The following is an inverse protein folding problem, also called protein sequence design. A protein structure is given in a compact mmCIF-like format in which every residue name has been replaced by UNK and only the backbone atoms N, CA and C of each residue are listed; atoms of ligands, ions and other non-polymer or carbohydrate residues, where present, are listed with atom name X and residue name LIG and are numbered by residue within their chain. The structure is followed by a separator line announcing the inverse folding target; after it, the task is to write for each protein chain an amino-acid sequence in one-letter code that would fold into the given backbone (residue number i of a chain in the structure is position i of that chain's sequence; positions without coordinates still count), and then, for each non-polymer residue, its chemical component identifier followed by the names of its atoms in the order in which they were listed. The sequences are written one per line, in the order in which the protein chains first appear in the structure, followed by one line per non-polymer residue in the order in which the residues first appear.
data_IF_583153945222
#
_entry.id   IF_583153945222
#
_cell.length_a   1.000
_cell.length_b   1.000
_cell.length_c   1.000
_cell.angle_alpha   90.00
_cell.angle_beta   90.00
_cell.angle_gamma   90.00
#
_symmetry.space_group_name_H-M   'P 1'
#
loop_
_entity.id
_entity.type
_entity.pdbx_description
1 polymer ?
#
# COMPACT_ATOMS: atom_id res chain seq x y z
N UNK A 1 -28.82 0.40 9.18
CA UNK A 1 -28.19 -0.68 8.73
C UNK A 1 -27.30 -0.51 8.07
N UNK A 2 -26.71 0.23 6.92
CA UNK A 2 -25.10 -0.02 6.65
C UNK A 2 -23.71 0.87 7.15
N UNK A 3 -24.49 1.26 8.27
CA UNK A 3 -23.60 1.83 9.51
C UNK A 3 -23.28 0.45 10.21
N UNK A 4 -24.13 -0.46 10.74
CA UNK A 4 -23.68 -1.33 11.34
C UNK A 4 -22.97 -2.36 10.54
N UNK A 5 -23.62 -2.42 9.18
CA UNK A 5 -22.54 -3.47 8.66
C UNK A 5 -21.34 -3.08 8.11
N UNK A 6 -20.73 -2.09 7.74
CA UNK A 6 -19.43 -1.18 7.97
C UNK A 6 -18.45 -1.48 9.12
N UNK A 7 -19.40 -1.33 10.52
CA UNK A 7 -18.56 -1.39 11.37
C UNK A 7 -18.56 -3.07 11.86
N UNK A 8 -19.24 -4.05 11.34
CA UNK A 8 -18.87 -5.54 11.34
C UNK A 8 -17.62 -6.09 10.20
N UNK A 9 -17.60 -5.14 9.13
CA UNK A 9 -16.61 -5.59 7.94
C UNK A 9 -15.35 -4.81 8.44
N UNK A 10 -15.59 -3.65 9.58
CA UNK A 10 -14.22 -3.34 9.83
C UNK A 10 -13.83 -4.57 10.85
N UNK A 11 -14.53 -4.76 11.70
CA UNK A 11 -14.22 -6.15 12.65
C UNK A 11 -13.69 -7.29 12.05
N UNK A 12 -14.02 -7.78 10.71
CA UNK A 12 -14.14 -8.34 10.03
C UNK A 12 -12.00 -8.26 9.09
N UNK A 13 -12.05 -7.06 9.40
CA UNK A 13 -11.03 -6.89 8.48
C UNK A 13 -9.78 -6.85 9.69
N UNK A 14 -10.39 -6.47 10.74
CA UNK A 14 -9.22 -6.92 11.82
C UNK A 14 -9.04 -8.40 12.39
N UNK A 15 -10.08 -9.04 12.23
CA UNK A 15 -9.89 -10.75 12.05
C UNK A 15 -8.79 -11.05 10.78
N UNK A 16 -9.08 -10.24 10.14
CA UNK A 16 -8.57 -10.85 8.50
C UNK A 16 -6.61 -10.42 9.02
N UNK A 17 -6.41 -9.15 9.36
CA UNK A 17 -4.92 -9.01 9.96
C UNK A 17 -4.90 -10.25 11.32
N UNK A 18 -5.62 -10.63 12.13
CA UNK A 18 -4.97 -11.57 13.24
C UNK A 18 -4.85 -12.58 12.66
N UNK A 19 -5.62 -13.13 11.52
CA UNK A 19 -5.11 -14.32 10.98
C UNK A 19 -3.83 -14.73 10.17
N UNK A 20 -3.17 -13.60 9.94
CA UNK A 20 -1.78 -13.95 10.15
C UNK A 20 -0.63 -15.02 11.28
N UNK A 21 -1.14 -14.65 12.72
CA UNK A 21 -1.28 -15.65 13.62
C UNK A 21 -1.21 -16.75 14.10
N UNK A 22 -3.17 -16.88 13.19
CA UNK A 22 -4.05 -18.24 13.28
C UNK A 22 -4.29 -18.22 12.19
N UNK A 23 -3.55 -20.02 12.10
CA UNK A 23 -3.93 -20.42 10.53
C UNK A 23 -4.97 -20.75 10.02
N UNK A 24 -6.15 -20.35 10.46
CA UNK A 24 -7.74 -20.13 10.29
C UNK A 24 -8.35 -18.86 9.56
N UNK A 25 -9.53 -19.41 9.06
CA UNK A 25 -10.43 -18.52 8.12
C UNK A 25 -9.77 -18.06 6.88
N UNK A 26 -10.11 -19.06 5.88
CA UNK A 26 -9.94 -18.58 4.60
C UNK A 26 -11.01 -18.08 3.88
N UNK A 27 -12.27 -18.02 4.25
CA UNK A 27 -13.25 -17.26 3.90
C UNK A 27 -13.49 -16.13 4.58
N UNK A 28 -12.58 -15.40 5.17
CA UNK A 28 -12.52 -14.02 5.99
C UNK A 28 -12.82 -12.72 4.91
N UNK A 29 -11.79 -12.87 4.22
CA UNK A 29 -12.22 -11.88 3.00
C UNK A 29 -12.99 -11.87 2.06
N UNK A 30 -14.02 -13.19 2.02
CA UNK A 30 -15.21 -13.12 1.63
C UNK A 30 -16.33 -12.59 2.32
N UNK A 31 -16.35 -12.93 3.64
CA UNK A 31 -17.11 -12.17 4.86
C UNK A 31 -17.06 -10.65 4.50
N UNK A 32 -15.59 -10.26 4.32
CA UNK A 32 -15.73 -8.53 4.66
C UNK A 32 -16.10 -8.37 3.13
N UNK A 33 -15.80 -8.75 2.18
CA UNK A 33 -16.45 -8.28 0.92
C UNK A 33 -17.86 -8.39 0.99
N UNK A 34 -18.51 -9.65 1.16
CA UNK A 34 -20.15 -9.54 1.66
C UNK A 34 -20.88 -8.27 2.14
N UNK A 35 -20.01 -8.15 3.48
CA UNK A 35 -20.23 -7.16 4.31
C UNK A 35 -20.44 -5.72 3.73
N UNK A 36 -19.65 -5.53 2.66
CA UNK A 36 -18.88 -4.21 2.07
C UNK A 36 -20.16 -4.53 0.78
N UNK A 37 -20.45 -5.32 0.30
CA UNK A 37 -21.00 -5.10 -1.08
C UNK A 37 -22.63 -5.15 -0.23
N UNK A 38 -23.13 -5.70 0.89
CA UNK A 38 -24.34 -5.46 1.31
C UNK A 38 -24.75 -4.07 1.88
N UNK A 39 -23.66 -3.47 2.40
CA UNK A 39 -23.87 -2.04 2.90
C UNK A 39 -24.03 -0.96 1.88
N UNK A 40 -23.33 -1.15 1.21
CA UNK A 40 -23.43 -0.48 -0.78
C UNK A 40 -24.65 -0.48 -0.98
N UNK A 41 -25.50 -1.52 -1.13
CA UNK A 41 -26.32 -2.16 -1.92
C UNK A 41 -28.10 -1.27 -1.24
N UNK A 42 -27.29 -1.56 0.17
CA UNK A 42 -28.30 -0.74 1.53
C UNK A 42 -28.29 0.79 1.28
N UNK A 43 -27.44 1.79 0.79
CA UNK A 43 -27.43 2.41 0.43
C UNK A 43 -28.14 3.23 -0.86
N UNK A 44 -27.77 4.04 -1.34
CA UNK A 44 -28.41 4.81 -2.83
C UNK A 44 -27.05 4.48 -3.92
N UNK A 45 -27.44 4.26 -5.07
CA UNK A 45 -26.38 3.93 -6.22
C UNK A 45 -25.73 5.12 -6.17
N UNK A 46 -25.83 6.63 -6.62
CA UNK A 46 -25.25 7.92 -6.21
C UNK A 46 -24.28 7.90 -5.03
N UNK A 47 -23.99 7.01 -3.81
CA UNK A 47 -23.30 6.81 -2.77
C UNK A 47 -21.90 6.34 -3.36
N UNK A 48 -21.90 6.18 -5.33
CA UNK A 48 -20.83 5.59 -5.49
C UNK A 48 -19.78 6.48 -5.89
N UNK A 49 -20.33 8.01 -6.11
CA UNK A 49 -19.36 9.16 -6.24
C UNK A 49 -18.71 9.82 -5.43
N UNK A 50 -19.39 9.11 -3.66
CA UNK A 50 -19.25 10.27 -2.59
C UNK A 50 -17.67 8.75 -1.88
N UNK A 51 -17.05 9.68 -1.27
CA UNK A 51 -15.88 8.89 -0.57
C UNK A 51 -16.08 7.55 0.15
N UNK A 52 -17.70 7.73 1.50
CA UNK A 52 -17.79 6.50 1.81
C UNK A 52 -17.77 4.81 0.52
N UNK A 53 -18.83 5.65 -0.41
CA UNK A 53 -19.66 4.57 -1.20
C UNK A 53 -18.22 4.03 -1.99
N UNK A 54 -17.30 4.38 -2.16
CA UNK A 54 -16.17 4.58 -3.51
C UNK A 54 -15.00 3.56 -2.59
N UNK A 55 -15.03 3.49 -1.20
CA UNK A 55 -14.17 2.59 -0.17
C UNK A 55 -14.65 1.64 -0.25
N UNK A 56 -16.36 1.30 0.03
CA UNK A 56 -17.14 0.04 -0.16
C UNK A 56 -16.67 -0.96 -1.61
N UNK A 57 -16.52 -0.56 -2.65
CA UNK A 57 -16.77 -0.94 -3.94
C UNK A 57 -15.23 -1.64 -3.77
N UNK A 58 -14.09 -0.59 -3.47
CA UNK A 58 -12.62 -1.16 -3.55
C UNK A 58 -12.61 -1.85 -2.54
N UNK A 59 -12.75 -2.08 -1.48
CA UNK A 59 -12.45 -2.88 -0.47
C UNK A 59 -13.33 -4.43 -1.33
N UNK A 60 -14.60 -4.52 -0.91
CA UNK A 60 -15.59 -5.62 -1.93
C UNK A 60 -14.40 -6.34 -3.19
N UNK A 61 -14.23 -5.27 -3.86
CA UNK A 61 -13.49 -6.03 -4.77
C UNK A 61 -12.00 -6.23 -4.81
N UNK A 62 -11.04 -5.86 -4.20
CA UNK A 62 -10.15 -6.40 -3.38
C UNK A 62 -10.20 -7.81 -2.81
N UNK A 63 -11.21 -8.02 -1.80
CA UNK A 63 -11.61 -9.27 -1.46
C UNK A 63 -11.38 -10.18 -1.86
N UNK A 64 -12.29 -10.11 -3.01
CA UNK A 64 -12.72 -11.25 -3.76
C UNK A 64 -11.57 -11.28 -4.49
N UNK A 65 -10.69 -10.45 -4.99
CA UNK A 65 -9.62 -10.99 -5.78
C UNK A 65 -8.65 -11.81 -4.68
N UNK A 66 -8.45 -11.04 -3.73
CA UNK A 66 -7.93 -12.04 -2.50
C UNK A 66 -8.25 -13.66 -2.19
N UNK A 67 -9.77 -13.70 -2.29
CA UNK A 67 -10.51 -15.09 -1.91
C UNK A 67 -10.46 -15.72 -3.26
N UNK A 68 -10.05 -15.50 -4.32
CA UNK A 68 -9.65 -16.01 -5.74
C UNK A 68 -8.67 -16.89 -5.87
N UNK A 69 -7.38 -15.49 -5.23
CA UNK A 69 -6.31 -16.66 -4.73
C UNK A 69 -6.01 -17.27 -3.77
N UNK A 70 -6.15 -17.23 -2.60
CA UNK A 70 -6.46 -18.03 -1.82
C UNK A 70 -7.23 -19.55 -1.86
N UNK A 71 -8.18 -19.54 -2.49
CA UNK A 71 -8.78 -20.57 -3.19
C UNK A 71 -8.04 -21.47 -4.36
N UNK A 72 -7.06 -20.58 -5.19
CA UNK A 72 -5.94 -21.26 -6.25
C UNK A 72 -4.70 -21.78 -5.00
N UNK A 73 -4.54 -21.43 -3.87
CA UNK A 73 -3.84 -22.10 -3.05
C UNK A 73 -2.65 -21.43 -2.44
N UNK A 74 -2.80 -19.90 -3.12
CA UNK A 74 -1.58 -18.96 -2.72
C UNK A 74 -1.98 -18.51 -0.47
N UNK A 75 -0.31 -18.34 -0.02
CA UNK A 75 -0.47 -18.31 1.33
C UNK A 75 -1.74 -17.75 1.99
N UNK A 76 -2.66 -18.03 2.42
CA UNK A 76 -4.12 -17.17 2.98
C UNK A 76 -3.21 -16.06 4.48
N UNK A 77 -2.69 -16.76 5.11
CA UNK A 77 -1.91 -15.66 6.09
C UNK A 77 -1.52 -14.30 5.61
N UNK A 78 -0.39 -14.16 4.66
CA UNK A 78 -0.19 -13.34 4.13
C UNK A 78 -1.03 -12.38 3.45
N UNK A 79 -2.23 -13.01 2.32
CA UNK A 79 -3.08 -12.23 1.96
C UNK A 79 -4.50 -11.29 2.51
N UNK A 80 -4.72 -12.63 3.59
CA UNK A 80 -5.72 -12.07 4.53
C UNK A 80 -5.09 -11.20 5.58
N UNK A 81 -3.87 -11.06 5.74
CA UNK A 81 -3.03 -10.56 6.40
C UNK A 81 -2.80 -9.10 6.50
N UNK A 82 -2.19 -8.75 5.15
CA UNK A 82 -2.13 -7.71 4.24
C UNK A 82 -3.26 -7.08 4.39
N UNK A 83 -4.26 -8.17 3.16
CA UNK A 83 -5.86 -7.53 2.55
C UNK A 83 -6.36 -7.33 3.97
N UNK A 84 -6.61 -7.58 4.85
CA UNK A 84 -6.93 -6.71 6.28
C UNK A 84 -6.57 -5.67 6.34
N UNK A 85 -5.00 -5.46 6.76
CA UNK A 85 -4.23 -4.36 7.15
C UNK A 85 -4.83 -3.31 6.06
N UNK A 86 -4.92 -3.00 4.43
CA UNK A 86 -5.58 -2.42 3.41
C UNK A 86 -6.95 -1.93 3.27
N UNK A 87 -7.84 -2.75 3.89
CA UNK A 87 -8.96 -2.80 4.36
C UNK A 87 -9.87 -2.12 5.16
N UNK A 88 -8.84 -2.19 6.31
CA UNK A 88 -8.50 -1.72 7.43
C UNK A 88 -8.50 -0.11 7.32
N UNK A 89 -7.72 0.17 6.66
CA UNK A 89 -6.75 1.45 6.44
C UNK A 89 -8.18 2.03 4.88
N UNK A 90 -8.61 1.36 4.16
CA UNK A 90 -9.69 2.42 3.46
C UNK A 90 -11.06 2.52 4.40
N UNK A 91 -11.31 1.50 4.75
CA UNK A 91 -12.67 1.64 5.64
C UNK A 91 -12.06 3.20 6.73
N UNK A 92 -11.10 3.02 7.58
CA UNK A 92 -11.08 4.13 8.48
C UNK A 92 -10.92 5.50 7.87
N UNK A 93 -9.97 5.28 6.18
CA UNK A 93 -10.18 6.92 5.97
C UNK A 93 -10.77 7.41 5.01
N UNK A 94 -11.84 6.74 4.54
CA UNK A 94 -12.67 6.60 3.58
C UNK A 94 -14.26 6.81 4.38
N UNK A 95 -14.14 5.99 5.20
CA UNK A 95 -15.74 5.79 5.68
C UNK A 95 -16.39 6.84 6.86
N UNK A 96 -16.18 7.87 7.71
CA UNK A 96 -16.61 8.33 8.66
C UNK A 96 -17.87 9.64 8.01
N UNK A 97 -19.02 9.15 8.44
CA UNK A 97 -20.17 9.72 8.93
C UNK A 97 -21.04 11.30 7.67
N UNK A 98 -19.83 12.42 7.08
CA UNK A 98 -20.60 13.10 6.43
C UNK A 98 -20.85 12.52 4.81
N UNK A 99 -20.28 12.24 4.62
CA UNK A 99 -19.65 12.28 3.15
C UNK A 99 -21.25 10.94 2.20
N UNK A 100 -22.10 10.91 2.92
CA UNK A 100 -23.55 10.25 2.61
C UNK A 100 -24.68 10.98 2.15
N UNK A 101 -24.28 12.14 2.96
CA UNK A 101 -25.69 13.49 2.88
C UNK A 101 -25.54 14.50 2.49
N UNK A 102 -24.33 15.28 2.28
CA UNK A 102 -23.79 16.66 2.08
C UNK A 102 -24.18 17.45 0.63
N UNK A 103 -23.71 16.47 -0.23
CA UNK A 103 -24.23 16.58 -1.65
C UNK A 103 -25.39 16.31 -2.77
N UNK A 104 -26.13 17.09 -2.41
CA UNK A 104 -27.30 16.77 -3.81
C UNK A 104 -27.10 17.54 -5.20
N UNK A 105 -25.72 16.57 -5.54
CA UNK A 105 -25.60 16.42 -6.86
C UNK A 105 -26.33 14.87 -7.34
N UNK A 106 -26.89 15.31 -8.43
CA UNK A 106 -27.74 14.37 -8.89
C UNK A 106 -26.68 14.07 -10.19
N UNK A 107 -26.33 12.83 -9.92
CA UNK A 107 -25.32 12.50 -11.22
C UNK A 107 -26.15 11.57 -12.16
N UNK A 108 -25.51 11.75 -12.80
CA UNK A 108 -26.08 10.72 -14.49
C UNK A 108 -25.99 9.16 -14.07
N UNK A 109 -26.50 8.56 -14.28
CA UNK A 109 -26.61 6.76 -14.36
C UNK A 109 -25.22 6.77 -15.05
N UNK A 110 -24.64 7.55 -16.17
CA UNK A 110 -23.25 7.02 -16.70
C UNK A 110 -22.41 7.24 -16.18
N UNK A 111 -22.26 8.57 -15.67
CA UNK A 111 -21.09 8.85 -14.49
C UNK A 111 -21.18 7.85 -13.25
N UNK A 112 -22.54 7.41 -12.56
CA UNK A 112 -22.25 6.57 -11.88
C UNK A 112 -21.78 4.60 -12.44
N UNK A 113 -21.87 4.41 -13.74
CA UNK A 113 -21.47 3.51 -14.29
C UNK A 113 -19.87 3.39 -14.51
N UNK A 114 -19.46 4.45 -15.13
CA UNK A 114 -17.88 4.61 -14.98
C UNK A 114 -17.60 4.82 -14.10
N UNK A 115 -18.19 5.60 -12.68
CA UNK A 115 -17.07 5.71 -11.54
C UNK A 115 -17.16 4.02 -11.41
N UNK A 116 -18.47 3.00 -10.91
CA UNK A 116 -18.31 1.74 -10.73
C UNK A 116 -17.17 1.02 -11.31
N UNK A 117 -16.85 1.16 -12.55
CA UNK A 117 -16.05 0.43 -13.27
C UNK A 117 -14.84 0.96 -13.02
N UNK A 118 -14.76 2.43 -12.76
CA UNK A 118 -13.35 2.45 -11.78
C UNK A 118 -12.83 1.89 -10.57
N UNK A 119 -13.80 1.53 -9.59
CA UNK A 119 -13.04 1.82 -8.16
C UNK A 119 -13.18 -0.08 -7.86
N UNK A 120 -14.04 -0.87 -9.21
CA UNK A 120 -14.19 -1.73 -9.01
C UNK A 120 -12.34 -2.32 -9.93
N UNK A 121 -11.89 -1.52 -10.64
CA UNK A 121 -10.71 -1.59 -11.72
C UNK A 121 -9.65 -1.23 -10.39
N UNK A 122 -9.43 -0.28 -9.53
CA UNK A 122 -8.85 -0.09 -8.37
C UNK A 122 -9.24 -1.09 -7.38
N UNK A 123 -9.87 -1.64 -6.83
CA UNK A 123 -9.93 -3.31 -6.01
C UNK A 123 -9.10 -4.38 -7.11
N UNK A 124 -9.15 -4.32 -7.43
CA UNK A 124 -8.71 -5.26 -8.42
C UNK A 124 -7.32 -4.99 -8.40
N UNK A 125 -7.00 -4.11 -8.90
CA UNK A 125 -5.39 -3.58 -9.08
C UNK A 125 -4.63 -3.62 -7.60
N UNK A 126 -5.15 -3.33 -6.63
CA UNK A 126 -4.94 -3.26 -5.17
C UNK A 126 -4.94 -4.97 -4.71
N UNK A 127 -5.50 -5.63 -5.10
CA UNK A 127 -5.68 -7.54 -4.86
C UNK A 127 -4.53 -7.96 -5.61
N UNK A 128 -4.21 -7.83 -7.04
CA UNK A 128 -3.63 -7.94 -7.69
C UNK A 128 -1.91 -8.10 -7.18
N UNK A 129 -1.85 -6.93 -6.76
CA UNK A 129 -0.65 -6.22 -5.83
C UNK A 129 -0.28 -6.52 -5.06
N UNK A 130 -1.30 -6.83 -3.92
CA UNK A 130 -0.58 -7.77 -2.84
C UNK A 130 -0.25 -9.10 -3.06
N UNK A 131 -1.45 -10.08 -4.30
CA UNK A 131 -0.67 -10.65 -5.04
C UNK A 131 0.68 -11.17 -5.71
N UNK A 132 1.16 -10.41 -6.21
CA UNK A 132 2.37 -10.20 -6.97
C UNK A 132 3.31 -9.98 -6.00
N UNK A 133 2.92 -9.37 -4.66
CA UNK A 133 4.01 -8.80 -3.35
C UNK A 133 4.02 -10.09 -3.00
N UNK A 134 3.41 -10.80 -3.00
CA UNK A 134 4.17 -12.54 -2.78
C UNK A 134 4.52 -13.78 -3.48
N UNK A 135 3.50 -13.72 -4.53
CA UNK A 135 4.49 -14.33 -6.27
C UNK A 135 4.86 -13.73 -6.94
N UNK A 136 6.38 -12.97 -7.48
CA UNK A 136 6.38 -12.46 -8.75
C UNK A 136 6.77 -13.31 -9.71
N UNK A 137 6.14 -14.55 -9.93
CA UNK A 137 6.44 -15.16 -11.26
C UNK A 137 5.28 -14.59 -12.26
N UNK A 138 4.47 -13.91 -12.22
CA UNK A 138 3.35 -13.36 -13.14
C UNK A 138 3.42 -11.93 -13.57
N UNK A 139 3.25 -11.40 -14.82
CA UNK A 139 3.30 -10.64 -15.56
C UNK A 139 2.40 -9.58 -15.23
N UNK A 140 1.71 -9.54 -13.99
CA UNK A 140 1.29 -9.11 -13.93
C UNK A 140 1.14 -7.69 -13.07
N UNK A 141 2.30 -7.48 -12.26
CA UNK A 141 3.12 -6.36 -12.01
C UNK A 141 2.94 -4.99 -13.31
N UNK A 142 2.92 -5.13 -14.45
CA UNK A 142 2.78 -4.48 -15.26
C UNK A 142 1.81 -4.50 -16.10
N UNK A 143 0.45 -4.91 -15.93
CA UNK A 143 -1.07 -4.76 -15.98
C UNK A 143 -1.44 -3.87 -14.84
N UNK A 144 -0.88 -4.27 -14.24
CA UNK A 144 -1.17 -2.97 -12.77
C UNK A 144 -0.90 -1.68 -13.15
N UNK A 145 0.75 -1.56 -13.33
CA UNK A 145 0.98 0.22 -13.90
C UNK A 145 0.14 0.35 -15.16
N UNK A 146 0.18 -0.29 -15.83
CA UNK A 146 -1.46 0.02 -17.17
C UNK A 146 -2.21 0.77 -16.48
N UNK A 147 -2.79 -0.38 -15.73
CA UNK A 147 -4.29 0.19 -15.14
C UNK A 147 -4.22 1.66 -14.62
N UNK A 148 -3.49 1.85 -13.57
CA UNK A 148 -2.85 2.74 -12.76
C UNK A 148 -3.00 4.12 -13.74
N UNK A 149 -1.85 3.78 -14.79
CA UNK A 149 -1.48 5.15 -15.75
C UNK A 149 -3.09 5.65 -16.03
N UNK A 150 -3.68 4.37 -16.71
CA UNK A 150 -4.64 4.70 -17.06
C UNK A 150 -6.22 5.09 -17.03
N UNK A 151 -6.12 4.73 -15.48
CA UNK A 151 -7.34 5.67 -14.01
C UNK A 151 -6.62 6.82 -14.07
N UNK A 152 -5.38 7.08 -13.97
CA UNK A 152 -5.02 8.84 -13.58
C UNK A 152 -5.19 9.43 -14.55
N UNK A 153 -5.39 9.12 -16.11
CA UNK A 153 -5.27 9.67 -17.53
C UNK A 153 -6.91 9.81 -17.70
N UNK A 154 -7.78 8.88 -17.85
CA UNK A 154 -8.93 8.96 -17.94
C UNK A 154 -10.02 9.35 -16.56
N UNK A 155 -9.62 8.87 -15.42
CA UNK A 155 -10.84 9.36 -14.53
C UNK A 155 -9.76 10.70 -13.66
N UNK A 156 -10.61 11.34 -12.88
CA UNK A 156 -10.46 12.04 -12.08
C UNK A 156 -10.37 11.31 -10.16
N UNK A 157 -9.90 9.58 -10.04
CA UNK A 157 -10.32 9.12 -9.36
C UNK A 157 -9.71 8.98 -8.31
N UNK A 158 -8.70 9.76 -8.62
CA UNK A 158 -7.22 10.09 -7.91
C UNK A 158 -6.80 11.69 -7.07
N UNK A 159 -8.22 12.28 -7.69
CA UNK A 159 -8.09 13.31 -7.01
C UNK A 159 -8.27 13.05 -5.24
N UNK A 160 -9.09 12.36 -5.21
CA UNK A 160 -8.23 11.69 -3.64
C UNK A 160 -7.64 11.70 -3.30
N UNK A 161 -6.74 12.56 -1.98
CA UNK A 161 -5.83 12.13 -1.92
C UNK A 161 -5.20 10.90 -0.93
N UNK A 162 -6.28 10.37 -0.70
CA UNK A 162 -6.27 9.01 0.49
C UNK A 162 -6.20 7.64 -0.65
N UNK A 163 -7.00 7.60 -1.51
CA UNK A 163 -6.84 6.02 -2.37
C UNK A 163 -5.86 6.14 -3.17
N UNK A 164 -5.21 7.68 -3.90
CA UNK A 164 -4.40 7.77 -4.83
C UNK A 164 -2.73 7.21 -3.60
N UNK A 165 -2.94 7.81 -2.29
CA UNK A 165 -2.03 7.21 -1.07
C UNK A 165 -1.92 5.66 -0.98
N UNK A 166 -2.83 5.49 -0.93
CA UNK A 166 -3.32 4.02 -0.54
C UNK A 166 -2.91 3.01 -1.89
N UNK A 167 -3.24 3.02 -2.87
CA UNK A 167 -3.15 2.57 -4.10
C UNK A 167 -1.60 2.97 -4.51
N UNK A 168 -0.84 3.67 -4.81
CA UNK A 168 0.56 4.17 -5.00
C UNK A 168 1.38 3.58 -4.13
N UNK A 169 0.99 3.25 -2.45
CA UNK A 169 1.90 2.57 -1.63
C UNK A 169 1.70 0.55 -1.96
N UNK A 170 0.52 0.71 -2.09
CA UNK A 170 0.20 -0.77 -2.46
C UNK A 170 0.57 -1.07 -3.72
N UNK A 171 1.06 -0.89 -4.67
CA UNK A 171 1.68 -0.83 -6.37
C UNK A 171 2.90 -0.59 -5.75
N UNK A 172 3.96 0.15 -4.36
CA UNK A 172 4.96 -0.15 -4.18
C UNK A 172 5.56 -2.10 -3.55
N UNK A 173 4.41 -1.97 -3.20
CA UNK A 173 4.79 -3.46 -2.38
C UNK A 173 4.60 -4.53 -3.74
N UNK A 174 3.62 -4.24 -4.57
CA UNK A 174 3.29 -5.40 -5.62
C UNK A 174 4.68 -5.51 -6.49
N UNK A 175 5.60 -3.82 -6.62
CA UNK A 175 6.51 -4.47 -7.39
C UNK A 175 7.78 -4.89 -7.01
N UNK A 176 8.09 -4.24 -5.59
CA UNK A 176 9.33 -4.87 -4.93
C UNK A 176 9.76 -6.31 -5.21
N UNK A 177 8.90 -7.63 -5.34
CA UNK A 177 9.38 -9.04 -5.63
C UNK A 177 10.17 -8.71 -7.20
N UNK A 178 9.39 -8.29 -7.96
CA UNK A 178 10.26 -8.02 -9.50
C UNK A 178 11.21 -7.38 -9.52
N UNK A 179 11.79 -6.66 -8.82
CA UNK A 179 13.03 -6.27 -8.55
C UNK A 179 14.27 -6.50 -7.69
N UNK A 180 13.58 -7.43 -6.67
CA UNK A 180 13.98 -8.52 -6.15
C UNK A 180 14.91 -9.80 -7.13
N UNK A 181 13.97 -10.19 -7.81
CA UNK A 181 14.07 -11.50 -8.44
C UNK A 181 15.39 -10.83 -9.26
N UNK A 182 15.33 -9.62 -10.16
CA UNK A 182 16.12 -9.31 -11.35
C UNK A 182 17.67 -9.31 -10.40
N UNK A 183 17.35 -8.93 -9.31
CA UNK A 183 19.08 -8.66 -8.52
C UNK A 183 19.55 -9.79 -7.66
N UNK A 184 18.46 -10.78 -7.41
CA UNK A 184 19.02 -12.08 -6.54
C UNK A 184 20.25 -12.54 -7.40
N UNK A 185 20.04 -12.69 -8.56
CA UNK A 185 21.73 -13.76 -9.10
C UNK A 185 22.56 -12.53 -9.29
N UNK A 186 22.47 -11.35 -9.17
CA UNK A 186 23.42 -10.53 -9.39
C UNK A 186 24.55 -10.14 -7.96
N UNK A 187 24.19 -10.39 -6.99
CA UNK A 187 24.37 -10.15 -5.39
C UNK A 187 25.67 -10.96 -4.92
N UNK A 188 26.19 -10.46 -4.24
CA UNK A 188 27.65 -10.66 -3.63
C UNK A 188 27.46 -11.42 -2.77
N UNK A 189 27.96 -12.96 -2.66
CA UNK A 189 27.86 -13.68 -1.43
C UNK A 189 28.99 -13.26 -0.54
N UNK A 190 29.96 -12.34 0.07
CA UNK A 190 30.89 -12.23 0.52
C UNK A 190 31.24 -10.60 1.71
N UNK A 191 31.87 -9.34 1.09
CA UNK A 191 31.78 -8.33 2.06
C UNK A 191 31.17 -7.38 1.83
N UNK A 192 30.74 -6.74 2.67
CA UNK A 192 30.39 -5.24 2.51
C UNK A 192 28.62 -5.38 2.69
N UNK A 193 28.08 -6.45 3.23
CA UNK A 193 26.53 -6.40 3.26
C UNK A 193 25.74 -5.58 4.39
N UNK A 194 26.55 -5.24 5.62
CA UNK A 194 26.11 -4.38 6.46
C UNK A 194 26.22 -2.81 6.05
N UNK A 195 27.00 -2.60 5.24
CA UNK A 195 27.69 -1.42 5.09
C UNK A 195 26.94 -1.04 3.83
N UNK A 196 26.29 -2.20 3.04
CA UNK A 196 25.43 -1.52 1.77
C UNK A 196 24.25 -1.55 2.60
N UNK A 197 23.68 -2.23 3.21
CA UNK A 197 22.12 -2.26 4.26
C UNK A 197 22.12 -0.58 5.00
N UNK A 198 23.45 -0.36 5.60
CA UNK A 198 23.50 1.07 6.59
C UNK A 198 24.00 2.09 5.51
N UNK A 199 24.46 2.00 4.72
CA UNK A 199 24.59 3.24 4.15
C UNK A 199 23.64 3.52 2.67
N UNK A 200 22.67 2.27 2.48
CA UNK A 200 21.44 2.62 1.55
C UNK A 200 20.46 2.99 2.52
N UNK A 201 20.44 2.98 3.69
CA UNK A 201 19.32 3.16 4.62
C UNK A 201 19.32 4.91 5.32
N UNK A 202 20.37 4.95 5.35
CA UNK A 202 21.15 6.66 5.61
C UNK A 202 20.61 7.02 4.62
N UNK A 203 21.32 6.50 3.44
CA UNK A 203 21.04 7.50 2.10
C UNK A 203 19.22 7.55 1.91
N UNK A 204 18.67 6.83 1.90
CA UNK A 204 16.97 6.53 2.00
C UNK A 204 16.63 7.55 2.55
N UNK A 205 16.94 8.08 4.00
CA UNK A 205 16.35 8.65 5.19
C UNK A 205 16.48 10.27 4.66
N UNK A 206 17.60 10.28 4.39
CA UNK A 206 18.40 11.77 4.05
C UNK A 206 17.61 12.18 2.57
N UNK A 207 17.55 11.03 1.59
CA UNK A 207 15.97 11.48 0.72
C UNK A 207 14.52 11.78 0.59
N UNK A 208 14.94 10.59 1.51
CA UNK A 208 13.23 10.68 1.69
C UNK A 208 12.47 12.36 2.77
N UNK A 209 13.73 12.75 3.61
CA UNK A 209 13.20 13.98 4.00
C UNK A 209 13.57 15.15 2.71
N UNK A 210 14.66 15.49 2.23
CA UNK A 210 14.94 16.12 1.42
C UNK A 210 13.91 16.59 0.64
N UNK A 211 13.58 15.20 -0.19
CA UNK A 211 11.89 15.48 -1.49
C UNK A 211 10.81 15.86 -0.68
N UNK A 212 10.53 15.13 0.73
CA UNK A 212 9.70 15.54 1.20
C UNK A 212 9.29 17.13 2.14
N UNK A 213 10.48 17.27 2.52
CA UNK A 213 10.80 18.70 2.92
C UNK A 213 10.63 19.82 1.41
N UNK A 214 10.88 18.93 0.36
CA UNK A 214 10.79 20.43 -0.83
C UNK A 214 9.16 20.33 -1.30
N UNK A 215 8.21 19.32 -1.25
CA UNK A 215 7.18 18.99 -1.78
C UNK A 215 6.22 19.94 -0.79
N UNK A 216 6.71 19.68 0.57
CA UNK A 216 5.71 19.97 1.90
C UNK A 216 6.10 22.11 1.67
N UNK A 217 7.04 22.11 1.13
CA UNK A 217 7.64 23.45 1.31
C UNK A 217 6.28 24.33 0.68
N UNK A 218 6.15 24.01 -1.11
CA UNK A 218 4.74 24.37 -1.35
C UNK A 218 3.85 23.87 -1.58
N UNK A 219 3.13 23.92 0.11
CA UNK A 219 1.81 23.84 0.32
C UNK A 219 1.58 24.95 1.01
N UNK A 220 0.55 26.15 0.73
CA UNK A 220 0.40 27.31 1.35
C UNK A 220 -0.19 27.40 2.91
N UNK A 221 -0.66 25.98 3.68
CA UNK A 221 -1.00 26.03 4.62
C UNK A 221 0.30 26.19 5.69
N UNK A 222 1.40 25.62 5.07
CA UNK A 222 2.46 25.04 6.01
C UNK A 222 3.78 26.48 5.67
N UNK A 223 3.92 26.35 4.75
CA UNK A 223 5.13 27.58 3.87
C UNK A 223 6.47 27.37 4.28
N UNK A 224 7.52 28.08 3.54
CA UNK A 224 8.71 27.94 3.44
C UNK A 224 9.37 28.36 4.43
N UNK A 225 9.16 27.55 5.72
CA UNK A 225 10.01 27.87 7.18
C UNK A 225 10.38 27.03 8.63
N UNK A 226 10.43 27.42 9.10
CA UNK A 226 10.48 26.11 10.33
C UNK A 226 9.35 25.02 10.43
N UNK A 227 8.25 25.64 9.81
CA UNK A 227 6.89 24.86 9.97
C UNK A 227 7.17 23.76 8.84
N UNK A 228 7.63 24.14 7.70
CA UNK A 228 7.81 22.90 6.92
C UNK A 228 9.47 21.40 7.15
N UNK A 229 10.34 22.31 7.88
CA UNK A 229 11.13 22.05 8.29
C UNK A 229 10.56 20.80 9.62
N UNK A 230 9.78 21.56 10.62
CA UNK A 230 8.96 20.46 11.55
C UNK A 230 8.59 19.03 11.19
N UNK A 231 7.44 19.44 10.07
CA UNK A 231 6.47 18.09 9.24
C UNK A 231 7.15 17.31 8.34
N UNK A 232 8.39 17.87 7.69
CA UNK A 232 9.06 16.61 7.23
C UNK A 232 9.30 16.37 7.78
N UNK A 233 10.45 16.59 9.24
CA UNK A 233 11.40 15.95 9.77
C UNK A 233 10.00 15.02 10.81
N UNK A 234 8.98 15.24 11.40
CA UNK A 234 8.31 14.21 11.80
C UNK A 234 7.47 13.43 10.63
N UNK A 235 7.32 13.48 9.74
CA UNK A 235 6.62 12.43 8.61
C UNK A 235 7.92 11.58 8.76
N UNK A 236 9.36 12.11 7.86
CA UNK A 236 10.33 11.05 8.14
C UNK A 236 10.89 10.48 9.30
N UNK A 237 10.66 11.17 10.33
CA UNK A 237 10.92 10.18 11.67
C UNK A 237 9.36 8.96 11.45
N UNK A 238 8.61 9.38 11.60
CA UNK A 238 7.53 8.49 11.50
C UNK A 238 7.62 7.17 10.47
N UNK A 239 8.00 7.58 9.23
CA UNK A 239 7.90 6.65 8.15
C UNK A 239 9.27 5.51 8.48
N UNK A 240 10.58 6.25 8.73
CA UNK A 240 11.43 5.54 8.82
C UNK A 240 11.47 4.65 10.41
N UNK A 241 10.51 5.13 11.23
CA UNK A 241 10.73 4.15 12.72
C UNK A 241 9.58 3.10 11.39
N UNK A 242 8.64 3.00 11.21
CA UNK A 242 7.90 1.96 10.51
C UNK A 242 8.85 1.04 9.44
N UNK A 243 9.81 1.56 8.44
CA UNK A 243 10.52 1.25 8.12
C UNK A 243 11.45 -0.07 8.62
N UNK A 244 12.18 1.01 10.20
CA UNK A 244 13.39 -0.04 10.75
C UNK A 244 12.55 -0.79 11.60
N UNK A 245 11.12 -1.18 11.97
CA UNK A 245 10.32 -2.18 12.70
C UNK A 245 10.31 -3.07 11.71
N UNK A 246 9.91 -2.61 10.24
CA UNK A 246 10.12 -3.75 8.97
C UNK A 246 11.89 -4.47 8.85
N UNK A 247 12.61 -3.66 9.26
CA UNK A 247 13.88 -4.97 9.13
C UNK A 247 14.03 -5.85 10.22
N UNK A 248 12.58 -5.92 11.46
CA UNK A 248 13.17 -6.67 12.46
C UNK A 248 11.95 -7.92 12.59
N UNK A 249 11.26 -7.95 10.91
CA UNK A 249 10.76 -9.04 10.52
C UNK A 249 11.01 -10.36 10.62
N UNK A 250 12.83 -10.67 10.38
CA UNK A 250 12.98 -11.47 10.31
C UNK A 250 13.26 -12.09 11.43
N UNK A 251 12.99 -11.50 12.44
CA UNK A 251 13.60 -11.88 13.72
C UNK A 251 11.65 -12.59 14.19
N UNK A 252 10.73 -12.58 13.65
CA UNK A 252 9.34 -13.27 13.97
C UNK A 252 9.30 -14.15 12.78
N UNK A 253 10.57 -14.51 11.54
CA UNK A 253 10.44 -16.12 10.82
C UNK A 253 9.69 -15.28 9.24
N UNK A 254 10.10 -14.43 8.91
CA UNK A 254 9.67 -13.79 7.81
C UNK A 254 11.20 -13.46 7.30
N UNK A 255 12.32 -14.70 6.92
CA UNK A 255 13.56 -14.81 6.74
C UNK A 255 13.62 -15.98 5.17
N UNK A 256 12.20 -15.16 4.53
CA UNK A 256 12.52 -16.36 3.14
C UNK A 256 13.81 -15.80 2.12
N UNK A 257 13.79 -14.21 2.00
CA UNK A 257 14.49 -13.56 0.98
C UNK A 257 16.30 -13.55 1.37
N UNK A 258 17.04 -13.25 0.20
CA UNK A 258 17.94 -13.64 0.40
C UNK A 258 18.68 -12.43 1.42
N UNK A 259 18.08 -11.48 1.52
CA UNK A 259 17.86 -10.28 2.42
C UNK A 259 17.27 -9.65 3.33
N UNK A 260 16.45 -10.56 4.24
CA UNK A 260 15.23 -10.50 5.12
C UNK A 260 15.05 -9.18 6.08
N UNK A 261 16.01 -8.44 6.21
CA UNK A 261 16.32 -7.17 6.85
C UNK A 261 15.80 -6.27 5.91
N UNK A 262 16.68 -6.01 4.46
CA UNK A 262 16.75 -5.10 3.19
C UNK A 262 15.21 -5.09 2.84
N UNK A 263 14.54 -5.97 2.93
CA UNK A 263 13.19 -6.57 2.38
C UNK A 263 12.45 -6.12 3.15
N UNK A 264 12.56 -6.48 4.65
CA UNK A 264 11.59 -5.76 5.63
C UNK A 264 11.65 -4.11 5.28
N UNK A 265 12.63 -3.85 5.39
CA UNK A 265 12.97 -2.09 5.07
C UNK A 265 11.72 -1.27 4.68
N UNK A 266 12.34 -2.22 2.68
CA UNK A 266 11.19 -2.20 1.83
C UNK A 266 10.08 -2.33 2.02
N UNK A 267 9.19 -3.02 2.11
CA UNK A 267 8.20 -3.49 3.17
C UNK A 267 7.39 -2.31 3.95
N UNK A 268 8.50 -1.74 4.95
CA UNK A 268 8.02 -0.92 6.04
C UNK A 268 7.86 0.71 5.34
N UNK A 269 8.57 0.46 4.31
CA UNK A 269 8.75 2.19 4.00
C UNK A 269 7.48 1.89 2.77
N UNK A 270 6.97 0.93 2.03
CA UNK A 270 5.90 0.80 0.82
C UNK A 270 4.93 1.08 1.48
N UNK A 271 4.55 0.64 2.87
CA UNK A 271 3.53 0.75 4.42
C UNK A 271 3.01 1.62 4.74
N UNK A 272 4.20 2.70 4.70
CA UNK A 272 4.49 3.72 5.91
C UNK A 272 3.47 4.48 5.83
N UNK A 273 3.19 5.45 3.89
CA UNK A 273 1.96 6.40 4.02
C UNK A 273 0.94 6.26 4.13
N UNK A 274 0.48 4.98 3.90
CA UNK A 274 -1.05 4.50 4.15
C UNK A 274 -1.07 4.51 5.73
N UNK A 275 -0.78 3.98 6.78
CA UNK A 275 -0.67 4.16 7.85
C UNK A 275 -0.50 5.64 8.46
N UNK A 276 0.08 6.41 7.84
CA UNK A 276 0.46 7.78 8.15
C UNK A 276 -1.25 8.76 7.10
N UNK A 277 -1.74 8.18 6.53
CA UNK A 277 -2.81 9.02 6.01
C UNK A 277 -4.37 8.82 7.37
N UNK A 278 -3.92 8.12 7.96
CA UNK A 278 -5.01 8.34 9.76
C UNK A 278 -4.18 9.19 10.07
N UNK A 279 -3.53 9.93 10.36
CA UNK A 279 -3.12 10.83 11.11
C UNK A 279 -2.91 12.41 9.95
N UNK A 280 -2.15 12.21 9.21
CA UNK A 280 -2.29 13.41 8.43
C UNK A 280 -2.74 13.17 7.34
N UNK A 281 -3.49 14.20 6.52
CA UNK A 281 -3.53 14.74 4.96
C UNK A 281 -2.36 15.05 4.18
N UNK A 282 -0.70 15.02 4.42
CA UNK A 282 -0.02 15.67 3.96
C UNK A 282 1.02 14.23 3.67
N UNK A 283 0.76 12.83 3.68
CA UNK A 283 1.54 11.29 3.60
C UNK A 283 2.18 11.49 2.08
N UNK A 284 0.72 11.86 0.86
CA UNK A 284 0.92 12.34 -0.73
C UNK A 284 2.08 12.98 -0.74
N UNK A 285 2.53 13.57 0.11
CA UNK A 285 4.29 14.50 0.26
C UNK A 285 5.33 13.92 -0.08
N UNK A 286 5.26 12.61 0.81
CA UNK A 286 6.30 11.51 1.27
C UNK A 286 6.50 10.32 -0.50
N UNK A 287 5.46 10.24 -0.91
CA UNK A 287 5.90 9.28 -1.90
C UNK A 287 6.93 9.26 -3.20
N UNK A 288 7.67 10.84 -3.72
CA UNK A 288 8.40 10.72 -4.43
C UNK A 288 9.88 9.87 -3.49
N UNK A 289 10.14 11.08 -2.21
CA UNK A 289 11.01 9.78 -1.48
C UNK A 289 10.94 8.83 -1.42
N UNK A 290 10.32 8.62 -1.18
CA UNK A 290 10.20 7.28 -0.71
C UNK A 290 10.63 6.12 -1.91
N UNK A 291 9.56 6.30 -2.55
CA UNK A 291 10.22 5.59 -4.46
C UNK A 291 11.81 5.90 -4.36
N UNK A 292 12.32 6.99 -4.36
CA UNK A 292 13.40 7.17 -4.63
C UNK A 292 14.40 6.03 -3.45
N UNK A 293 14.04 6.23 -1.68
CA UNK A 293 14.58 5.61 -1.18
C UNK A 293 14.60 3.88 -1.57
N UNK A 294 13.62 3.62 -1.91
CA UNK A 294 13.47 1.84 -2.27
C UNK A 294 14.44 1.94 -3.29
N UNK A 295 14.12 2.40 -4.58
CA UNK A 295 14.85 2.27 -5.31
C UNK A 295 16.91 2.45 -5.17
N UNK A 296 17.27 3.21 -4.05
CA UNK A 296 18.82 2.79 -3.42
C UNK A 296 18.64 1.71 -2.88
N UNK A 297 17.70 1.33 -1.79
CA UNK A 297 17.77 0.62 -0.97
C UNK A 297 18.08 -0.78 -2.31
N UNK A 298 17.06 -0.82 -3.02
CA UNK A 298 17.17 -1.93 -4.01
C UNK A 298 18.52 -2.39 -5.05
N UNK A 299 19.27 -0.76 -5.49
CA UNK A 299 20.50 -0.63 -6.48
C UNK A 299 21.64 -0.59 -5.47
N UNK A 300 21.46 -0.18 -4.41
CA UNK A 300 23.08 -0.05 -3.91
C UNK A 300 23.85 -1.12 -3.41
N UNK A 301 23.28 -2.29 -3.11
CA UNK A 301 24.34 -3.79 -2.79
C UNK A 301 24.66 -4.01 -3.68
N UNK A 302 24.09 -3.77 -5.33
CA UNK A 302 24.68 -3.94 -6.55
C UNK A 302 25.91 -3.46 -6.52
N UNK A 303 26.42 -2.53 -6.18
CA UNK A 303 27.68 -1.57 -6.27
C UNK A 303 28.75 -1.47 -4.68
N UNK A 304 28.16 -1.65 -3.71
CA UNK A 304 28.67 -1.91 -2.54
C UNK A 304 29.46 -3.12 -1.95
N UNK A 305 28.67 -4.65 -3.05
CA UNK A 305 28.77 -5.70 -2.41
C UNK A 305 29.89 -5.99 -3.28
N UNK A 306 31.12 -6.39 -2.53
CA UNK A 306 31.73 -7.71 -3.83
C UNK A 306 31.80 -9.23 -4.21
N UNK A 307 31.62 -9.13 -5.26
CA UNK A 307 31.91 -10.85 -5.43
C UNK A 307 33.18 -11.19 -4.87
N UNK A 308 33.11 -12.03 -3.75
CA UNK A 308 34.48 -12.76 -3.48
C UNK A 308 34.94 -13.30 -4.89
N UNK A 309 35.89 -13.36 -5.16
CA UNK A 309 36.86 -13.76 -6.26
C UNK A 309 37.72 -15.03 -5.52
N UNK A 310 37.02 -16.07 -5.84
CA UNK A 310 37.97 -17.40 -5.71
C UNK A 310 39.43 -17.30 -5.71
N UNK A 311 39.97 -17.24 -4.92
CA UNK A 311 41.50 -16.86 -4.86
C UNK A 311 41.74 -18.80 -5.49
N UNK A 312 42.37 -18.88 -6.70
CA UNK A 312 43.02 -20.32 -7.33
C UNK A 312 44.17 -20.64 -6.42
#
# INVERSE_FOLDING_TARGET
MAETLVTVAFLSSVAMILSILVSKGKWLSLITSLLCLTSFIAGDFDSIQQYGGQGLIVVSSMCITIQYFITKGINQNYLNGFGGLVSLILLLSMYPQAGLIDEVATYTQFENFVGLVTYLSIGFMIGNSLVNSYDSKDKKAAVNLVMFAAIMIFTNAFESSEIFVIVSSVMLLGILPVFDERIKTKLGNGEGRTNALAVSTLIGIILVYALTFTSISEVNRIGNGAGAVTVALWMTLSVTAIGLVGMLMPLIGFDAHPRPEAWGWRIGLAISPMILILQTDLAIYMLPGLVIAILISISSPLVLEKKRVKSA
#
